data_IF_361456486911
#
_entry.id   IF_361456486911
#
_cell.length_a   1.000
_cell.length_b   1.000
_cell.length_c   1.000
_cell.angle_alpha   90.00
_cell.angle_beta   90.00
_cell.angle_gamma   90.00
#
_symmetry.space_group_name_H-M   'P 1'
#
loop_
_entity.id
_entity.type
_entity.pdbx_description
1 polymer ?
#
# COMPACT_ATOMS: atom_id res chain seq x y z
N UNK A 1 1.23 -35.89 -9.67
CA UNK A 1 1.60 -35.15 -10.92
C UNK A 1 0.95 -33.93 -11.42
N UNK A 2 1.66 -32.78 -10.83
CA UNK A 2 0.97 -31.50 -11.12
C UNK A 2 1.63 -31.06 -11.96
N UNK A 3 0.99 -30.69 -13.77
CA UNK A 3 1.37 -30.31 -14.42
C UNK A 3 1.45 -28.60 -14.68
N UNK A 4 2.31 -28.30 -14.18
CA UNK A 4 3.12 -26.85 -14.27
C UNK A 4 2.21 -26.35 -15.67
N UNK A 5 1.22 -25.58 -16.00
CA UNK A 5 1.12 -24.71 -17.47
C UNK A 5 2.26 -23.86 -17.46
N UNK A 6 2.83 -23.75 -18.53
CA UNK A 6 3.69 -22.80 -19.30
C UNK A 6 3.23 -21.31 -18.69
N UNK A 7 4.14 -20.38 -18.26
CA UNK A 7 3.85 -19.03 -18.36
C UNK A 7 4.29 -18.53 -19.87
N UNK A 8 4.17 -19.26 -20.96
CA UNK A 8 4.49 -18.58 -21.83
C UNK A 8 2.89 -17.42 -22.71
N UNK A 9 2.30 -16.92 -21.81
CA UNK A 9 1.54 -15.77 -21.92
C UNK A 9 1.87 -14.65 -21.78
N UNK A 10 3.47 -14.66 -21.06
CA UNK A 10 3.98 -13.51 -20.31
C UNK A 10 5.00 -12.79 -21.42
N UNK A 11 4.31 -12.69 -22.72
CA UNK A 11 5.51 -11.85 -23.78
C UNK A 11 5.74 -10.84 -22.87
N UNK A 12 7.01 -10.42 -22.80
CA UNK A 12 7.49 -8.71 -22.74
C UNK A 12 6.58 -7.61 -23.52
N UNK A 13 5.97 -6.58 -22.91
CA UNK A 13 5.28 -6.02 -23.50
C UNK A 13 6.48 -4.79 -24.56
N UNK A 14 6.81 -5.03 -25.79
CA UNK A 14 7.81 -3.77 -26.22
C UNK A 14 7.71 -2.58 -25.72
N UNK A 15 8.45 -2.14 -25.00
CA UNK A 15 8.96 -0.97 -24.29
C UNK A 15 9.26 -1.42 -22.55
N UNK A 16 9.59 -2.28 -21.86
CA UNK A 16 9.83 -2.21 -20.65
C UNK A 16 11.26 -1.59 -20.33
N UNK A 17 11.66 -0.83 -20.05
CA UNK A 17 12.74 -0.52 -20.14
C UNK A 17 13.70 -1.18 -19.32
N UNK A 18 14.60 -1.58 -19.45
CA UNK A 18 15.69 -2.88 -18.80
C UNK A 18 15.86 -1.75 -18.09
N UNK A 19 16.73 -2.58 -16.58
CA UNK A 19 17.61 -1.71 -16.02
C UNK A 19 18.04 -0.58 -16.21
N UNK A 20 17.51 0.34 -15.56
CA UNK A 20 18.18 1.68 -15.39
C UNK A 20 18.47 1.19 -13.51
N UNK A 21 19.94 1.91 -13.52
CA UNK A 21 20.70 1.53 -12.26
C UNK A 21 19.79 2.46 -11.29
N UNK A 22 19.34 1.91 -10.26
CA UNK A 22 18.86 2.18 -8.71
C UNK A 22 19.80 3.79 -8.69
N UNK A 23 19.52 5.37 -8.56
CA UNK A 23 19.83 6.31 -8.33
C UNK A 23 19.61 6.19 -6.80
N UNK A 24 20.48 5.76 -5.89
CA UNK A 24 20.14 5.81 -4.71
C UNK A 24 19.85 6.99 -3.95
N UNK A 25 18.45 7.38 -3.10
CA UNK A 25 18.37 8.36 -2.66
C UNK A 25 19.19 8.95 -1.94
N UNK A 26 20.05 10.28 -2.40
CA UNK A 26 20.69 11.18 -1.43
C UNK A 26 19.54 11.93 -1.00
N UNK A 27 19.23 12.80 0.20
CA UNK A 27 18.23 13.67 0.75
C UNK A 27 17.26 13.15 0.94
N UNK A 28 16.83 12.93 2.27
CA UNK A 28 15.63 13.21 3.52
C UNK A 28 15.36 14.70 3.03
N UNK A 29 14.35 15.27 2.61
CA UNK A 29 13.97 16.44 2.32
C UNK A 29 13.52 16.81 4.04
N UNK A 30 14.58 17.93 4.00
CA UNK A 30 13.64 18.73 4.99
C UNK A 30 12.45 19.65 4.31
N UNK A 31 11.92 19.19 5.50
CA UNK A 31 10.17 19.49 4.92
C UNK A 31 9.80 21.19 5.68
N UNK A 32 9.91 21.98 4.51
CA UNK A 32 9.34 23.22 4.91
C UNK A 32 8.43 24.15 5.42
N UNK A 33 7.31 22.96 5.74
CA UNK A 33 6.07 23.03 6.22
C UNK A 33 6.61 23.76 7.68
N UNK A 34 6.48 25.28 8.39
CA UNK A 34 6.47 25.69 9.46
C UNK A 34 5.28 24.67 10.77
N UNK A 35 6.19 24.38 11.16
CA UNK A 35 5.21 23.61 12.52
C UNK A 35 4.91 24.85 13.68
N UNK A 36 3.92 25.38 13.47
CA UNK A 36 3.82 26.54 15.08
C UNK A 36 3.86 26.32 16.31
N UNK A 37 4.87 25.98 16.76
CA UNK A 37 4.81 25.39 18.21
C UNK A 37 3.53 25.12 18.75
N UNK A 38 3.02 24.05 19.26
CA UNK A 38 1.81 23.48 19.77
C UNK A 38 0.85 22.80 19.18
N UNK A 39 0.89 23.02 17.71
CA UNK A 39 0.13 22.17 17.23
C UNK A 39 0.18 20.73 17.20
N UNK A 40 -0.71 20.00 17.72
CA UNK A 40 -0.74 18.09 17.74
C UNK A 40 -0.88 18.15 15.86
N UNK A 41 0.65 17.19 15.44
CA UNK A 41 0.33 17.02 14.31
C UNK A 41 -0.83 16.00 13.87
N UNK A 42 -1.49 16.85 12.53
CA UNK A 42 -2.37 16.33 11.59
C UNK A 42 -2.18 14.81 11.56
N UNK A 43 -3.13 14.09 12.10
CA UNK A 43 -3.04 12.29 12.47
C UNK A 43 -2.97 11.94 10.73
N UNK A 44 -1.78 10.86 10.78
CA UNK A 44 -1.36 10.26 9.48
C UNK A 44 -2.19 8.94 8.77
N UNK A 45 -2.49 9.06 7.84
CA UNK A 45 -2.97 8.14 6.96
C UNK A 45 -1.96 7.93 5.85
N UNK A 46 -1.81 6.64 5.60
CA UNK A 46 -0.43 5.62 4.86
C UNK A 46 -1.47 4.49 4.17
N UNK A 47 -1.85 4.99 2.82
CA UNK A 47 -1.80 4.43 2.16
C UNK A 47 -0.87 3.77 0.86
N UNK A 48 -0.70 2.26 1.29
CA UNK A 48 0.17 1.70 0.91
C UNK A 48 -0.18 0.79 -0.76
N UNK A 49 0.04 1.19 -1.70
CA UNK A 49 -0.24 0.79 -3.23
C UNK A 49 1.07 -0.16 -3.90
N UNK A 50 0.83 -0.50 -5.05
CA UNK A 50 1.14 -1.81 -5.75
C UNK A 50 0.60 -2.59 -6.78
N UNK A 51 1.17 -3.22 -7.45
CA UNK A 51 1.08 -4.62 -8.05
C UNK A 51 0.59 -5.81 -6.88
N UNK A 52 -0.20 -6.61 -7.30
CA UNK A 52 -0.39 -8.02 -6.55
C UNK A 52 1.30 -9.08 -6.30
N UNK A 53 1.64 -9.43 -5.32
CA UNK A 53 2.89 -9.70 -5.24
C UNK A 53 4.23 -8.83 -4.76
N UNK A 54 3.68 -7.12 -4.66
CA UNK A 54 4.83 -6.28 -4.81
C UNK A 54 4.98 -6.56 -2.60
N UNK A 55 4.35 -7.11 -1.79
CA UNK A 55 4.54 -7.58 -0.92
C UNK A 55 4.09 -6.42 0.67
N UNK A 56 3.18 -5.64 -0.58
CA UNK A 56 2.29 -4.74 0.78
C UNK A 56 1.57 -5.03 2.44
N UNK A 57 1.09 -6.49 1.87
CA UNK A 57 0.70 -7.07 3.36
C UNK A 57 1.92 -7.03 4.46
N UNK A 58 3.44 -7.82 3.66
CA UNK A 58 4.33 -7.79 4.69
C UNK A 58 4.65 -6.55 4.97
N UNK A 59 5.08 -5.58 4.39
CA UNK A 59 5.59 -4.09 4.77
C UNK A 59 4.79 -3.67 6.03
N UNK A 60 3.29 -4.13 5.87
CA UNK A 60 2.05 -3.44 6.93
C UNK A 60 2.42 -4.16 8.14
N UNK A 61 2.14 -5.61 7.63
CA UNK A 61 2.53 -6.51 9.06
C UNK A 61 3.74 -5.87 9.68
N UNK A 62 5.17 -5.81 9.03
CA UNK A 62 5.95 -5.36 9.57
C UNK A 62 6.08 -3.82 10.44
N UNK A 63 5.33 -2.80 10.22
CA UNK A 63 5.08 -1.58 10.62
C UNK A 63 4.39 -1.95 11.82
N UNK A 64 3.17 -2.68 11.71
CA UNK A 64 2.31 -2.86 12.89
C UNK A 64 2.97 -3.34 14.05
N UNK A 65 4.50 -4.16 13.50
CA UNK A 65 4.82 -4.72 14.98
C UNK A 65 6.18 -3.68 15.31
N UNK A 66 6.26 -3.00 14.66
CA UNK A 66 7.58 -1.93 15.06
C UNK A 66 6.75 -0.56 15.69
N UNK A 67 5.56 -0.22 14.86
CA UNK A 67 4.50 1.42 15.31
C UNK A 67 3.49 0.66 16.32
N UNK A 68 3.93 0.52 17.89
CA UNK A 68 2.80 -0.37 18.34
C UNK A 68 1.34 1.21 18.36
N UNK A 69 0.42 0.85 18.23
CA UNK A 69 -0.69 1.84 18.46
C UNK A 69 -0.82 1.77 17.07
N UNK A 70 -0.94 1.80 16.07
CA UNK A 70 -1.06 2.04 14.62
C UNK A 70 -1.85 0.80 14.28
N UNK A 71 -3.07 1.42 13.63
CA UNK A 71 -4.21 0.67 13.28
C UNK A 71 -3.50 0.46 11.38
N UNK A 72 -4.04 -1.18 11.13
CA UNK A 72 -3.63 -1.93 10.01
C UNK A 72 -4.72 -2.67 9.48
N UNK A 73 -5.49 -1.91 8.35
CA UNK A 73 -6.29 -2.33 7.38
C UNK A 73 -5.57 -3.48 5.75
N UNK A 74 -5.90 -4.68 6.12
CA UNK A 74 -5.16 -5.24 5.72
C UNK A 74 -6.01 -6.00 4.92
N UNK A 75 -6.63 -6.37 3.76
CA UNK A 75 -7.62 -7.65 3.45
C UNK A 75 -7.25 -8.85 3.53
N UNK A 76 -5.66 -9.46 3.92
CA UNK A 76 -5.27 -10.42 4.23
C UNK A 76 -5.89 -10.95 5.70
N UNK A 77 -5.96 -10.09 6.59
CA UNK A 77 -6.81 -10.27 7.81
C UNK A 77 -8.00 -10.72 7.53
N UNK A 78 -8.49 -9.90 6.94
CA UNK A 78 -10.10 -10.64 6.77
C UNK A 78 -10.57 -12.23 5.65
N UNK A 79 -9.52 -11.95 5.26
CA UNK A 79 -9.42 -13.63 4.45
C UNK A 79 -8.63 -14.59 5.30
N UNK A 80 -7.81 -14.32 6.09
CA UNK A 80 -7.70 -15.14 7.05
C UNK A 80 -8.64 -15.53 8.17
N UNK A 81 -9.64 -14.53 8.56
CA UNK A 81 -10.56 -14.78 9.15
C UNK A 81 -11.26 -15.36 8.62
N UNK A 82 -12.42 -15.09 7.17
CA UNK A 82 -12.76 -16.39 6.86
C UNK A 82 -12.85 -17.72 6.57
N UNK A 83 -11.42 -17.67 6.04
CA UNK A 83 -10.93 -19.20 5.94
C UNK A 83 -10.93 -20.06 7.23
N UNK A 84 -10.64 -19.09 8.55
CA UNK A 84 -10.59 -20.37 9.53
C UNK A 84 -12.33 -20.51 10.13
N UNK A 85 -12.67 -20.13 9.60
CA UNK A 85 -14.68 -20.18 9.53
C UNK A 85 -15.89 -20.56 9.18
N UNK A 86 -14.37 -20.87 7.97
CA UNK A 86 -15.31 -21.70 6.45
C UNK A 86 -14.86 -22.88 6.33
N UNK A 87 -15.41 -23.98 6.16
CA UNK A 87 -15.37 -25.19 5.45
C UNK A 87 -13.72 -25.52 4.90
N UNK A 88 -12.73 -26.27 5.18
CA UNK A 88 -11.48 -26.04 4.03
C UNK A 88 -11.80 -26.29 3.14
N UNK A 89 -12.98 -27.22 2.67
CA UNK A 89 -13.59 -27.02 0.88
C UNK A 89 -13.56 -26.17 0.23
N UNK A 90 -14.17 -24.90 0.84
CA UNK A 90 -14.78 -23.45 0.35
C UNK A 90 -13.61 -22.79 -0.08
N UNK A 91 -13.28 -22.72 -1.48
CA UNK A 91 -12.52 -22.23 -1.77
C UNK A 91 -12.07 -20.72 -1.79
N UNK A 92 -11.55 -19.66 -1.97
CA UNK A 92 -11.04 -18.31 -1.77
C UNK A 92 -12.12 -17.87 -2.69
N UNK A 93 -12.19 -18.07 -3.83
CA UNK A 93 -13.06 -17.36 -5.05
C UNK A 93 -14.16 -17.33 -4.36
N UNK A 94 -14.90 -18.18 -3.88
CA UNK A 94 -16.12 -17.85 -3.57
C UNK A 94 -16.70 -17.31 -2.19
N UNK A 95 -15.71 -16.64 -1.66
CA UNK A 95 -15.57 -15.58 -0.42
C UNK A 95 -15.15 -13.80 -0.64
N UNK A 96 -14.08 -13.80 -1.63
CA UNK A 96 -13.32 -13.55 -2.15
C UNK A 96 -13.78 -12.04 -2.35
N UNK A 97 -14.92 -11.58 -2.71
CA UNK A 97 -15.86 -10.69 -2.93
C UNK A 97 -16.15 -9.77 -1.55
N UNK A 98 -16.49 -11.14 -0.42
CA UNK A 98 -16.81 -10.99 0.68
C UNK A 98 -15.49 -9.95 1.57
N UNK A 99 -14.70 -10.29 1.12
CA UNK A 99 -13.12 -10.06 1.72
C UNK A 99 -12.74 -8.54 1.50
N UNK A 100 -12.99 -8.29 0.12
CA UNK A 100 -13.06 -7.10 -0.58
C UNK A 100 -13.70 -6.11 -0.26
N UNK A 101 -15.13 -6.12 0.23
CA UNK A 101 -16.58 -5.45 0.07
C UNK A 101 -16.32 -5.35 2.04
N UNK A 102 -15.75 -6.07 2.93
CA UNK A 102 -15.76 -6.05 4.18
C UNK A 102 -14.45 -4.89 4.54
N UNK A 103 -13.61 -5.43 3.80
CA UNK A 103 -12.01 -4.38 3.70
C UNK A 103 -12.77 -2.94 3.12
N UNK A 104 -13.36 -2.78 1.76
CA UNK A 104 -13.54 -1.37 1.61
C UNK A 104 -14.62 -0.62 2.50
N UNK A 105 -15.48 -1.53 3.01
CA UNK A 105 -16.58 -0.66 4.09
C UNK A 105 -15.62 -0.14 5.25
N UNK A 106 -14.94 -1.24 6.09
CA UNK A 106 -13.95 -1.10 7.30
C UNK A 106 -13.05 0.75 7.28
N UNK A 107 -12.70 -0.15 5.52
CA UNK A 107 -11.66 1.57 5.12
C UNK A 107 -13.04 2.39 5.09
N UNK A 108 -13.52 2.66 4.71
CA UNK A 108 -14.51 3.94 4.38
C UNK A 108 -14.71 4.30 5.87
N UNK A 109 -15.54 3.25 6.50
CA UNK A 109 -15.56 3.89 8.10
C UNK A 109 -14.65 4.35 9.12
N UNK A 110 -13.59 4.07 8.80
CA UNK A 110 -12.60 4.85 9.47
C UNK A 110 -12.34 6.12 8.78
N UNK A 111 -12.25 6.38 7.82
CA UNK A 111 -12.00 7.38 6.90
C UNK A 111 -12.99 8.60 7.54
N UNK A 112 -14.58 7.90 7.27
CA UNK A 112 -15.39 8.81 7.64
C UNK A 112 -15.49 9.44 9.25
N UNK A 113 -15.31 8.21 10.24
CA UNK A 113 -15.06 8.62 11.82
C UNK A 113 -13.92 9.68 12.05
N UNK A 114 -13.28 10.10 11.15
CA UNK A 114 -12.28 10.83 10.95
C UNK A 114 -10.98 10.20 12.39
N UNK A 115 -9.67 10.73 12.64
CA UNK A 115 -8.80 10.40 13.76
C UNK A 115 -9.58 10.55 14.92
N UNK A 116 -9.49 9.91 15.86
CA UNK A 116 -9.86 9.31 16.99
C UNK A 116 -8.72 9.48 18.26
N UNK A 117 -7.00 8.91 17.64
CA UNK A 117 -6.02 8.91 18.54
C UNK A 117 -5.06 9.36 16.91
N UNK A 118 -3.83 9.77 17.92
CA UNK A 118 -2.81 10.40 17.13
C UNK A 118 -2.18 9.40 16.44
N UNK A 119 -2.65 7.80 16.29
CA UNK A 119 -2.49 6.37 15.95
C UNK A 119 -2.07 6.50 14.28
N UNK A 120 -1.25 6.55 14.20
CA UNK A 120 -1.20 6.31 12.12
C UNK A 120 -2.21 5.10 11.41
N UNK A 121 -3.22 5.70 10.55
CA UNK A 121 -4.36 4.62 10.33
C UNK A 121 -3.10 4.07 8.89
N UNK A 122 -2.61 3.07 8.81
CA UNK A 122 -2.31 2.15 7.22
C UNK A 122 -3.43 1.27 6.79
N UNK A 123 -3.00 1.74 5.26
CA UNK A 123 -4.24 0.76 4.43
C UNK A 123 -3.77 0.57 3.51
N UNK A 124 -4.41 -0.83 3.34
CA UNK A 124 -3.29 -2.29 1.68
C UNK A 124 -4.57 -1.71 0.56
N UNK A 125 -3.98 -1.07 -0.19
CA UNK A 125 -4.67 -0.82 -1.11
C UNK A 125 -4.02 -1.09 -2.52
N UNK A 126 -4.46 -1.35 -3.70
CA UNK A 126 -3.78 -1.74 -4.87
C UNK A 126 -3.32 -0.56 -5.63
N UNK A 127 -4.30 0.63 -5.18
CA UNK A 127 -4.14 2.23 -6.09
C UNK A 127 -3.62 2.07 -7.30
N UNK A 128 -4.01 0.94 -8.18
CA UNK A 128 -3.79 0.97 -9.52
C UNK A 128 -4.90 1.85 -10.32
N UNK A 129 -5.76 2.39 -9.81
CA UNK A 129 -6.99 3.11 -10.32
C UNK A 129 -6.89 4.12 -9.90
N UNK A 130 -6.57 4.93 -10.79
CA UNK A 130 -6.20 6.73 -10.38
C UNK A 130 -7.25 7.24 -9.50
N UNK A 131 -8.37 7.94 -10.43
CA UNK A 131 -9.57 7.87 -9.85
C UNK A 131 -10.34 7.45 -8.23
N UNK A 132 -9.85 6.39 -8.05
CA UNK A 132 -10.33 5.34 -6.63
C UNK A 132 -9.35 6.37 -5.83
N UNK A 133 -8.53 6.15 -6.23
CA UNK A 133 -7.30 6.24 -5.37
C UNK A 133 -7.37 8.02 -4.81
N UNK A 134 -7.67 8.81 -5.74
CA UNK A 134 -8.19 10.29 -5.35
C UNK A 134 -9.18 10.26 -4.54
N UNK A 135 -10.43 9.63 -4.90
CA UNK A 135 -11.36 9.85 -3.68
C UNK A 135 -11.58 9.23 -2.82
N UNK A 136 -10.30 8.28 -2.43
CA UNK A 136 -10.09 7.86 -1.06
C UNK A 136 -9.45 9.44 -0.03
N UNK A 137 -7.96 9.70 -1.04
CA UNK A 137 -7.53 10.94 -0.73
C UNK A 137 -8.27 12.26 -0.39
N UNK A 138 -9.37 12.49 -1.06
CA UNK A 138 -10.17 13.69 -0.93
C UNK A 138 -11.05 13.64 -0.01
N UNK A 139 -11.98 12.23 0.50
CA UNK A 139 -12.42 11.86 1.48
C UNK A 139 -11.57 12.09 2.66
N UNK A 140 -10.07 11.36 2.69
CA UNK A 140 -9.48 11.18 3.71
C UNK A 140 -9.34 12.71 4.61
N UNK A 141 -9.02 13.80 3.92
CA UNK A 141 -8.47 15.18 3.50
C UNK A 141 -9.62 16.31 4.75
N UNK A 142 -10.93 15.77 3.59
CA UNK A 142 -12.53 16.61 4.44
C UNK A 142 -12.46 15.98 5.56
N UNK A 143 -11.74 14.81 6.09
CA UNK A 143 -11.96 14.07 8.06
C UNK A 143 -10.80 14.50 8.43
N UNK A 144 -10.22 15.05 8.35
CA UNK A 144 -8.72 15.62 9.04
C UNK A 144 -7.31 14.57 9.19
N UNK A 145 -7.76 13.93 8.29
CA UNK A 145 -6.56 13.37 8.19
C UNK A 145 -5.83 13.51 7.03
N UNK A 146 -4.22 13.28 7.28
CA UNK A 146 -3.03 13.98 6.29
C UNK A 146 -2.52 12.77 5.76
N UNK A 147 -3.15 12.50 4.50
CA UNK A 147 -3.18 11.43 3.70
C UNK A 147 -1.74 11.33 2.87
N UNK A 148 -0.83 10.27 3.26
CA UNK A 148 0.24 9.98 1.85
C UNK A 148 -0.03 8.67 1.51
N UNK A 149 0.76 8.94 0.34
CA UNK A 149 0.72 7.88 -0.59
C UNK A 149 1.69 7.10 -0.95
N UNK A 150 2.15 6.01 -0.29
CA UNK A 150 3.05 5.02 -0.68
C UNK A 150 3.09 3.82 -2.06
N UNK A 151 3.41 3.49 -2.90
CA UNK A 151 3.68 2.77 -3.88
C UNK A 151 4.76 2.14 -4.01
N UNK A 152 4.48 1.20 -4.06
CA UNK A 152 5.84 0.18 -3.55
C UNK A 152 6.02 -0.49 -5.14
N UNK A 153 7.50 -0.66 -5.52
CA UNK A 153 7.43 -0.83 -7.02
C UNK A 153 8.38 -1.51 -7.00
N UNK A 154 8.32 -2.81 -7.73
CA UNK A 154 8.94 -4.74 -8.10
C UNK A 154 8.66 -4.53 -9.26
N UNK A 155 9.44 -5.22 -9.63
CA UNK A 155 10.12 -5.67 -11.24
C UNK A 155 8.82 -6.36 -11.48
N UNK A 156 8.21 -6.94 -12.87
CA UNK A 156 7.52 -8.13 -13.39
C UNK A 156 7.81 -9.56 -12.51
N UNK A 157 8.81 -9.85 -12.64
CA UNK A 157 9.18 -11.04 -11.97
C UNK A 157 9.30 -11.25 -10.66
N UNK A 158 9.64 -10.23 -9.71
CA UNK A 158 9.35 -10.41 -8.50
C UNK A 158 7.93 -9.91 -8.03
N UNK A 159 6.88 -9.15 -8.72
CA UNK A 159 5.72 -9.37 -8.36
C UNK A 159 4.73 -10.83 -8.74
N UNK A 160 5.49 -11.42 -10.07
CA UNK A 160 5.09 -12.82 -10.16
C UNK A 160 5.79 -13.86 -8.89
N UNK A 161 6.75 -13.76 -8.39
CA UNK A 161 7.59 -15.06 -7.47
C UNK A 161 6.79 -14.26 -5.97
N UNK A 162 6.31 -13.26 -5.62
CA UNK A 162 5.60 -12.49 -4.59
C UNK A 162 4.13 -13.31 -4.52
N UNK A 163 3.75 -13.97 -5.62
CA UNK A 163 2.82 -14.30 -5.65
C UNK A 163 2.62 -15.72 -5.65
N UNK A 164 3.97 -16.47 -6.26
CA UNK A 164 3.96 -17.84 -5.79
C UNK A 164 4.16 -18.04 -4.45
N UNK A 165 4.84 -17.68 -3.77
CA UNK A 165 5.09 -17.55 -2.61
C UNK A 165 4.23 -17.83 -1.37
N UNK A 166 3.23 -16.70 -1.77
CA UNK A 166 1.77 -17.29 -0.92
C UNK A 166 0.97 -18.37 -1.50
N UNK A 167 1.41 -18.73 -2.32
CA UNK A 167 0.43 -20.20 -2.78
C UNK A 167 -0.81 -19.37 -3.82
N UNK A 168 -0.29 -17.74 -4.00
CA UNK A 168 -1.73 -17.67 -4.30
C UNK A 168 -1.46 -16.97 -5.87
N UNK A 169 -1.99 -16.96 -7.32
CA UNK A 169 -1.50 -16.28 -8.49
C UNK A 169 -2.90 -16.07 -8.56
N UNK A 170 -2.77 -14.62 -8.99
CA UNK A 170 -3.95 -13.95 -9.39
C UNK A 170 -4.20 -14.16 -11.17
N UNK A 171 -5.45 -14.57 -11.31
CA UNK A 171 -5.87 -14.62 -12.96
C UNK A 171 -5.05 -14.24 -13.66
N UNK A 172 -4.25 -14.35 -14.68
CA UNK A 172 -3.56 -13.95 -15.29
C UNK A 172 -3.91 -12.78 -16.42
N UNK A 173 -5.00 -12.53 -16.93
CA UNK A 173 -6.23 -11.07 -17.47
C UNK A 173 -5.99 -10.71 -16.05
N UNK A 174 -6.15 -10.45 -15.29
CA UNK A 174 -6.08 -9.99 -14.06
C UNK A 174 -5.15 -9.16 -13.90
N UNK A 175 -4.27 -10.18 -13.62
CA UNK A 175 -2.89 -9.36 -12.78
C UNK A 175 -2.36 -8.54 -14.33
N UNK A 176 -2.54 -8.90 -15.75
CA UNK A 176 -2.04 -8.66 -16.79
C UNK A 176 -2.38 -6.27 -16.51
N UNK A 177 -3.81 -6.51 -16.36
CA UNK A 177 -4.57 -5.26 -16.26
C UNK A 177 -4.25 -4.58 -15.13
N UNK A 178 -3.65 -5.06 -14.00
CA UNK A 178 -3.12 -4.81 -12.68
C UNK A 178 -1.57 -3.54 -13.64
N UNK A 179 -0.84 -4.77 -13.81
CA UNK A 179 0.47 -4.43 -14.43
C UNK A 179 0.45 -3.42 -15.06
N UNK A 180 -0.46 -3.32 -16.63
CA UNK A 180 -0.70 -2.19 -17.37
C UNK A 180 -0.98 -1.06 -16.69
N UNK A 181 -1.80 -0.66 -16.33
CA UNK A 181 -2.11 0.41 -15.30
C UNK A 181 -0.77 0.73 -14.15
N UNK A 182 -0.28 -0.19 -13.75
CA UNK A 182 0.65 0.06 -12.82
C UNK A 182 2.03 1.04 -13.78
N UNK A 183 2.49 0.73 -14.64
CA UNK A 183 3.37 0.95 -15.81
C UNK A 183 2.94 2.09 -16.16
N UNK A 184 1.43 2.41 -16.95
CA UNK A 184 0.97 3.45 -17.16
C UNK A 184 1.53 5.07 -16.57
N UNK A 185 1.40 4.73 -15.17
CA UNK A 185 1.34 5.53 -14.00
C UNK A 185 2.57 5.66 -13.33
N UNK A 186 3.15 4.64 -13.37
CA UNK A 186 4.58 4.57 -12.80
C UNK A 186 5.76 5.64 -12.96
N UNK A 187 6.18 6.28 -13.89
CA UNK A 187 6.80 7.63 -14.58
C UNK A 187 6.10 8.91 -13.62
N UNK A 188 4.88 8.65 -13.58
CA UNK A 188 4.59 9.69 -13.20
C UNK A 188 4.62 9.95 -11.65
N UNK A 189 4.21 9.18 -10.88
CA UNK A 189 4.24 8.55 -9.67
C UNK A 189 5.87 9.04 -9.10
N UNK A 190 6.98 9.02 -9.94
CA UNK A 190 8.60 8.40 -9.61
C UNK A 190 8.82 9.86 -9.65
N UNK A 191 8.20 11.00 -10.78
CA UNK A 191 8.90 12.39 -11.02
C UNK A 191 8.13 13.07 -9.60
N UNK A 192 7.50 12.38 -8.52
CA UNK A 192 7.25 13.23 -7.47
C UNK A 192 7.82 13.49 -6.33
N UNK A 193 8.78 12.45 -6.09
CA UNK A 193 9.82 12.96 -5.23
C UNK A 193 9.29 13.24 -3.65
N UNK A 194 8.34 12.36 -3.65
CA UNK A 194 7.82 12.76 -2.12
C UNK A 194 7.15 13.88 -2.07
N UNK A 195 6.87 14.58 -3.05
CA UNK A 195 6.27 16.49 -3.01
C UNK A 195 4.58 15.58 -2.89
N UNK A 196 3.60 16.73 -3.01
CA UNK A 196 2.28 16.99 -2.21
C UNK A 196 1.54 16.67 -3.96
N UNK A 197 0.86 15.75 -3.90
CA UNK A 197 0.01 15.53 -5.30
C UNK A 197 -1.56 15.45 -4.96
N UNK A 198 -2.18 16.60 -5.95
CA UNK A 198 -4.23 16.33 -5.35
C UNK A 198 -4.66 16.67 -3.42
N UNK A 199 -4.65 15.23 -3.83
CA UNK A 199 -5.05 15.07 -2.33
C UNK A 199 -3.94 14.69 -1.07
N UNK A 200 -2.88 14.30 -2.11
CA UNK A 200 -2.05 13.71 -1.34
C UNK A 200 -1.12 14.85 -0.21
N UNK A 201 -0.73 15.23 0.66
CA UNK A 201 0.56 15.27 1.19
C UNK A 201 1.72 15.00 0.95
N UNK A 202 2.20 13.69 0.31
CA UNK A 202 3.58 12.92 0.18
C UNK A 202 2.96 12.32 -0.84
N UNK A 203 3.95 11.47 -1.97
CA UNK A 203 3.40 10.60 -2.66
C UNK A 203 4.63 10.10 -2.94
N UNK A 204 4.99 9.28 -2.91
CA UNK A 204 6.40 8.29 -2.67
C UNK A 204 6.39 7.12 -3.36
N UNK A 205 7.40 6.68 -4.79
CA UNK A 205 7.72 5.51 -5.34
C UNK A 205 8.86 5.04 -4.75
N UNK A 206 8.45 3.74 -4.10
CA UNK A 206 9.71 3.19 -3.32
C UNK A 206 9.56 1.35 -3.80
N UNK A 207 11.12 1.50 -4.03
CA UNK A 207 11.42 -0.05 -4.19
C UNK A 207 10.95 -0.99 -3.27
N UNK A 208 10.66 -2.47 -3.24
CA UNK A 208 10.28 -3.48 -2.40
C UNK A 208 11.25 -3.21 -0.64
N UNK A 209 12.44 -3.42 -0.75
CA UNK A 209 13.53 -3.74 -0.06
C UNK A 209 13.29 -2.23 0.70
N UNK A 210 13.40 -1.16 0.34
CA UNK A 210 13.44 0.35 0.69
C UNK A 210 12.74 0.66 1.24
N UNK A 211 11.03 0.03 1.32
CA UNK A 211 10.33 1.08 1.44
C UNK A 211 10.09 0.64 3.26
N UNK A 212 10.47 -0.05 4.12
CA UNK A 212 10.22 -0.31 5.32
C UNK A 212 11.05 0.72 6.43
N UNK A 213 11.91 1.01 5.98
CA UNK A 213 12.15 2.23 7.00
C UNK A 213 12.08 3.67 7.17
N UNK A 214 11.67 3.73 5.56
CA UNK A 214 11.40 5.16 5.27
C UNK A 214 9.54 5.35 5.82
N UNK A 215 8.73 4.38 5.88
CA UNK A 215 7.44 4.19 5.81
C UNK A 215 6.95 4.02 7.78
N UNK A 216 8.00 3.59 8.25
CA UNK A 216 8.31 3.40 9.49
C UNK A 216 8.97 4.57 10.64
N UNK A 217 9.37 5.26 9.60
CA UNK A 217 10.11 6.59 10.15
C UNK A 217 8.50 7.60 10.10
N UNK A 218 7.96 7.39 9.17
CA UNK A 218 6.88 8.74 9.09
C UNK A 218 5.95 8.38 10.23
N UNK A 219 5.31 6.92 9.90
CA UNK A 219 4.58 6.17 11.06
C UNK A 219 5.18 7.08 12.14
N UNK A 220 6.37 6.38 12.63
CA UNK A 220 6.99 6.94 14.23
C UNK A 220 6.55 8.68 14.25
N UNK A 221 6.95 9.23 13.44
CA UNK A 221 6.97 10.63 13.99
C UNK A 221 5.64 11.31 14.14
N UNK A 222 4.45 10.88 13.77
CA UNK A 222 3.32 11.32 13.99
C UNK A 222 2.51 10.68 14.97
N UNK A 223 3.17 10.02 15.98
CA UNK A 223 2.74 9.66 17.20
C UNK A 223 2.84 10.37 18.01
N UNK A 224 1.99 10.83 19.23
CA UNK A 224 1.88 11.89 19.93
C UNK A 224 3.15 11.46 21.21
N UNK A 225 3.67 12.20 21.62
CA UNK A 225 4.61 12.90 22.15
C UNK A 225 3.97 12.51 23.92
N UNK A 226 4.99 11.25 24.19
CA UNK A 226 4.04 10.67 25.78
C UNK A 226 4.22 9.19 25.76
N UNK A 227 4.03 8.38 24.46
CA UNK A 227 3.87 6.80 24.43
C UNK A 227 4.78 6.48 25.10
N UNK A 228 4.78 5.73 26.92
CA UNK A 228 6.07 5.04 27.32
C UNK A 228 6.77 4.44 26.64
N UNK A 229 6.58 3.86 25.14
CA UNK A 229 7.38 3.18 24.67
C UNK A 229 7.99 3.33 22.98
N UNK A 230 8.51 4.52 23.44
CA UNK A 230 9.30 5.37 22.35
C UNK A 230 11.36 4.51 22.76
#
# INVERSE_FOLDING_TARGET
>A
MTTSAPLSWLRPVPGSPGDSPHRAPGNTPDNPAGNTPGSTPDPLLIVVGGVPGAGKSTLLARIADDVPGSVVLDPDRYRRGFARRLPSWVPYAAYRWAVHTLHAAVTLLYLLRGPRSGAPLLVHDTATRERRRESLGLLARSRGWDPVLVAVDVSLDDALDGQLDRGRVVRPEEFVRHWERWTAQRSALADLDGGPRGPWSGVYLMARCDAFRPVRELARRRLPAGDPRR
#
